data_IF_020654733161
#
_entry.id   IF_020654733161
#
_cell.length_a   1.000
_cell.length_b   1.000
_cell.length_c   1.000
_cell.angle_alpha   90.00
_cell.angle_beta   90.00
_cell.angle_gamma   90.00
#
_symmetry.space_group_name_H-M   'P 1'
#
loop_
_entity.id
_entity.type
_entity.pdbx_description
1 polymer ?
#
# COMPACT_ATOMS: atom_id res chain seq x y z
N UNK A 1 -38.65 -8.36 -37.70
CA UNK A 1 -39.52 -9.46 -37.82
C UNK A 1 -38.63 -10.47 -38.73
N UNK A 2 -38.75 -11.42 -37.99
CA UNK A 2 -38.74 -13.15 -39.44
C UNK A 2 -37.00 -12.99 -39.62
N UNK A 3 -36.57 -13.69 -38.65
CA UNK A 3 -35.61 -14.56 -38.82
C UNK A 3 -35.62 -16.26 -39.54
N UNK A 4 -34.85 -16.58 -40.50
CA UNK A 4 -35.20 -17.40 -40.94
C UNK A 4 -34.30 -18.84 -40.78
N UNK A 5 -34.60 -19.90 -40.27
CA UNK A 5 -33.89 -20.82 -39.61
C UNK A 5 -33.19 -22.18 -40.63
N UNK A 6 -31.82 -23.14 -40.80
CA UNK A 6 -31.63 -23.97 -41.24
C UNK A 6 -30.76 -24.61 -40.55
N UNK A 7 -31.04 -26.28 -40.13
CA UNK A 7 -30.73 -27.01 -38.77
C UNK A 7 -30.03 -28.17 -40.03
N UNK A 8 -29.06 -28.34 -39.26
CA UNK A 8 -28.79 -29.86 -39.08
C UNK A 8 -28.29 -30.70 -40.31
N UNK A 9 -27.09 -31.88 -40.10
CA UNK A 9 -26.86 -32.73 -40.86
C UNK A 9 -25.89 -33.31 -39.82
N UNK A 10 -25.88 -34.54 -39.26
CA UNK A 10 -24.65 -35.08 -38.43
C UNK A 10 -24.84 -37.01 -38.85
N UNK A 11 -23.96 -37.37 -39.36
CA UNK A 11 -23.74 -39.15 -39.20
C UNK A 11 -22.09 -39.24 -38.29
N UNK A 12 -21.91 -40.43 -38.21
CA UNK A 12 -22.84 -41.68 -36.79
C UNK A 12 -21.20 -42.12 -36.21
N UNK A 13 -21.47 -42.69 -35.01
CA UNK A 13 -20.50 -43.51 -34.29
C UNK A 13 -19.89 -44.26 -34.99
N UNK A 14 -18.70 -45.27 -33.88
CA UNK A 14 -18.34 -46.00 -33.60
C UNK A 14 -17.46 -46.36 -32.41
N UNK A 15 -18.00 -47.03 -31.46
CA UNK A 15 -17.42 -47.38 -30.58
C UNK A 15 -16.18 -48.38 -30.68
N UNK A 16 -15.21 -47.63 -29.39
CA UNK A 16 -14.41 -49.01 -29.18
C UNK A 16 -13.69 -48.41 -27.66
N UNK A 17 -13.67 -49.67 -27.00
CA UNK A 17 -13.53 -50.36 -25.45
C UNK A 17 -12.22 -49.78 -24.87
N UNK A 18 -12.31 -49.41 -23.26
CA UNK A 18 -11.52 -49.65 -22.81
C UNK A 18 -9.96 -49.91 -22.56
N UNK A 19 -9.29 -48.83 -21.99
CA UNK A 19 -8.37 -49.00 -20.51
C UNK A 19 -8.29 -48.06 -19.96
N UNK A 20 -8.40 -48.44 -18.76
CA UNK A 20 -8.34 -48.12 -17.33
C UNK A 20 -6.77 -48.44 -17.16
N UNK A 21 -5.99 -47.42 -16.96
CA UNK A 21 -4.56 -47.58 -16.19
C UNK A 21 -4.90 -46.72 -14.72
N UNK A 22 -5.07 -47.40 -14.12
CA UNK A 22 -4.58 -47.01 -12.27
C UNK A 22 -3.10 -46.28 -12.48
N UNK A 23 -3.32 -45.34 -11.96
CA UNK A 23 -2.07 -44.77 -11.24
C UNK A 23 -2.09 -45.07 -10.24
N UNK A 24 -1.09 -45.85 -9.74
CA UNK A 24 -1.10 -46.05 -8.52
C UNK A 24 0.31 -44.73 -7.34
N UNK A 25 -0.42 -44.55 -6.48
CA UNK A 25 0.19 -43.58 -5.39
C UNK A 25 0.97 -44.28 -4.85
N UNK A 26 2.26 -44.34 -5.45
CA UNK A 26 3.41 -44.42 -4.45
C UNK A 26 4.71 -43.46 -4.56
N UNK A 27 5.15 -42.84 -3.44
CA UNK A 27 6.24 -42.46 -3.07
C UNK A 27 7.15 -41.87 -3.94
N UNK A 28 7.24 -40.66 -4.37
CA UNK A 28 8.88 -39.63 -5.32
C UNK A 28 8.80 -38.86 -4.10
N UNK A 29 9.87 -39.55 -3.55
CA UNK A 29 10.94 -38.48 -2.75
C UNK A 29 12.01 -38.71 -3.74
N UNK A 30 12.38 -37.69 -4.51
CA UNK A 30 13.86 -37.15 -4.97
C UNK A 30 13.54 -35.19 -5.20
N UNK A 31 14.99 -35.49 -4.87
CA UNK A 31 15.73 -34.08 -4.71
C UNK A 31 15.50 -33.52 -6.14
N UNK A 32 15.17 -32.03 -5.64
CA UNK A 32 15.32 -31.04 -6.49
C UNK A 32 16.46 -30.79 -6.67
N UNK A 33 16.69 -31.63 -8.26
CA UNK A 33 18.09 -30.33 -8.95
C UNK A 33 18.07 -29.60 -9.46
N UNK A 34 18.70 -28.22 -9.04
CA UNK A 34 19.03 -27.22 -9.48
C UNK A 34 19.42 -27.25 -10.71
N UNK A 35 19.27 -26.60 -11.64
CA UNK A 35 20.09 -25.85 -12.81
C UNK A 35 20.99 -25.63 -12.36
N UNK A 36 22.49 -25.62 -12.54
CA UNK A 36 23.15 -24.45 -12.13
C UNK A 36 23.60 -24.03 -13.81
N UNK A 37 23.70 -22.63 -14.08
CA UNK A 37 23.79 -21.70 -15.15
C UNK A 37 22.89 -20.95 -15.96
N UNK A 38 22.88 -19.64 -15.16
CA UNK A 38 22.85 -18.80 -15.79
C UNK A 38 23.60 -17.98 -15.04
N UNK A 39 24.49 -16.96 -15.87
CA UNK A 39 26.05 -16.05 -15.05
C UNK A 39 25.22 -14.34 -14.49
N UNK A 40 24.23 -15.15 -13.07
CA UNK A 40 24.61 -13.94 -11.97
C UNK A 40 25.57 -13.25 -12.12
N UNK A 41 26.09 -11.93 -13.03
CA UNK A 41 26.90 -10.83 -12.51
C UNK A 41 26.85 -9.98 -11.35
N UNK A 42 27.49 -10.48 -10.16
CA UNK A 42 27.78 -9.85 -9.16
C UNK A 42 28.52 -8.58 -9.45
N UNK A 43 28.34 -7.25 -9.40
CA UNK A 43 29.19 -6.50 -9.12
C UNK A 43 30.51 -6.63 -8.01
N UNK A 44 31.83 -7.00 -8.48
CA UNK A 44 33.38 -6.88 -8.58
C UNK A 44 33.01 -5.47 -8.07
N UNK A 45 32.78 -5.13 -6.58
CA UNK A 45 33.60 -3.93 -6.68
C UNK A 45 35.31 -4.04 -6.72
N UNK A 46 36.21 -3.31 -7.82
CA UNK A 46 37.30 -3.75 -7.69
C UNK A 46 37.67 -2.30 -7.60
N UNK A 47 38.03 -2.14 -5.63
CA UNK A 47 39.07 -1.06 -5.52
C UNK A 47 40.09 -0.39 -6.54
N UNK A 48 39.95 0.79 -7.39
CA UNK A 48 40.68 1.34 -8.00
C UNK A 48 41.13 2.13 -7.11
N UNK A 49 42.74 2.07 -6.76
CA UNK A 49 43.66 2.99 -6.43
C UNK A 49 43.68 4.07 -6.73
N UNK A 50 43.70 4.76 -6.63
CA UNK A 50 43.57 6.71 -6.77
C UNK A 50 45.43 6.61 -6.82
N UNK A 51 46.39 7.61 -7.71
CA UNK A 51 47.37 7.73 -8.02
C UNK A 51 48.10 8.19 -6.59
N UNK A 52 49.08 7.88 -6.06
CA UNK A 52 50.03 9.16 -5.25
C UNK A 52 50.29 10.30 -5.34
N UNK A 53 50.08 11.32 -4.91
CA UNK A 53 51.00 12.46 -5.27
C UNK A 53 51.24 13.09 -3.31
N UNK A 54 52.47 12.98 -3.30
CA UNK A 54 53.28 12.90 -1.80
C UNK A 54 52.89 14.87 -1.50
N UNK A 55 52.34 15.00 -0.39
CA UNK A 55 52.66 15.83 0.98
C UNK A 55 51.20 16.58 0.88
N UNK A 56 50.96 17.01 2.33
CA UNK A 56 51.78 17.20 3.60
C UNK A 56 50.65 17.08 4.61
N UNK A 57 51.67 17.29 5.77
CA UNK A 57 50.46 17.05 7.29
C UNK A 57 49.34 17.43 7.58
N UNK A 58 48.09 17.03 7.74
CA UNK A 58 47.01 17.01 7.57
C UNK A 58 46.10 16.27 8.83
N UNK A 59 45.72 16.27 10.12
CA UNK A 59 45.99 15.61 11.30
C UNK A 59 43.93 15.26 10.32
N UNK A 60 44.06 14.07 10.42
CA UNK A 60 42.56 13.53 9.57
C UNK A 60 41.69 13.51 11.10
N UNK A 61 40.67 14.10 11.18
CA UNK A 61 39.59 14.23 12.35
C UNK A 61 38.45 13.17 11.03
N UNK A 62 38.58 12.07 11.72
CA UNK A 62 38.04 11.06 11.50
C UNK A 62 36.61 11.36 12.47
N UNK A 63 35.39 11.90 11.53
CA UNK A 63 33.92 12.62 11.59
C UNK A 63 33.73 11.42 12.67
N UNK A 64 32.94 11.64 14.07
CA UNK A 64 31.84 10.71 14.57
C UNK A 64 30.51 10.69 14.10
N UNK A 65 30.08 10.36 13.04
CA UNK A 65 29.40 10.10 11.97
C UNK A 65 28.33 8.79 12.62
N UNK A 66 29.00 7.97 13.13
CA UNK A 66 27.97 6.82 13.12
C UNK A 66 27.53 6.81 14.79
N UNK A 67 27.99 7.91 15.42
CA UNK A 67 27.78 7.10 16.77
C UNK A 67 26.83 8.85 17.23
N UNK A 68 26.12 9.36 16.88
CA UNK A 68 24.83 9.84 16.64
C UNK A 68 23.84 9.46 16.37
N UNK A 69 24.02 8.86 14.96
CA UNK A 69 22.45 8.39 13.91
C UNK A 69 22.19 7.15 14.11
N UNK A 70 22.60 6.33 15.49
CA UNK A 70 22.27 4.81 16.08
C UNK A 70 21.23 5.45 17.10
N UNK A 71 21.22 6.13 18.36
CA UNK A 71 20.48 6.42 19.25
C UNK A 71 18.96 7.22 18.54
N UNK A 72 19.26 7.79 17.71
CA UNK A 72 18.19 8.87 17.29
C UNK A 72 16.77 7.79 16.23
N UNK A 73 18.16 6.80 15.79
CA UNK A 73 17.56 5.25 14.67
C UNK A 73 16.21 4.27 16.06
N UNK A 74 17.05 4.09 17.00
CA UNK A 74 16.54 3.16 17.81
C UNK A 74 15.64 4.31 18.48
N UNK A 75 15.38 5.57 19.25
CA UNK A 75 14.63 6.07 19.27
C UNK A 75 13.06 6.14 18.17
N UNK A 76 13.44 6.44 16.82
CA UNK A 76 12.20 6.22 15.98
C UNK A 76 11.83 5.47 15.83
N UNK A 77 12.24 4.08 15.73
CA UNK A 77 12.16 2.66 15.65
C UNK A 77 10.96 2.66 17.28
N UNK A 78 11.76 2.92 18.17
CA UNK A 78 10.59 2.43 19.46
C UNK A 78 9.47 2.70 19.36
N UNK A 79 9.82 4.52 19.37
CA UNK A 79 8.34 4.94 18.66
C UNK A 79 7.64 4.48 17.79
N UNK A 80 7.93 4.20 16.57
CA UNK A 80 7.34 3.29 15.67
C UNK A 80 6.35 2.15 16.14
N UNK A 81 6.92 1.25 16.77
CA UNK A 81 6.92 0.05 17.06
C UNK A 81 5.38 0.46 18.54
N UNK A 82 6.00 1.52 19.38
CA UNK A 82 5.02 2.37 20.51
C UNK A 82 3.70 2.54 20.13
N UNK A 83 3.84 3.57 18.68
CA UNK A 83 2.49 3.31 17.64
C UNK A 83 1.44 2.19 17.62
N UNK A 84 1.85 1.37 16.78
CA UNK A 84 1.38 -0.04 16.43
C UNK A 84 1.08 -0.47 17.68
N UNK A 85 1.43 -0.99 18.89
CA UNK A 85 1.42 -1.69 19.52
C UNK A 85 -0.29 -1.84 20.02
N UNK A 86 -0.66 -3.28 20.71
CA UNK A 86 -1.94 -3.61 20.91
C UNK A 86 -3.38 -4.11 20.18
N UNK A 87 -3.88 -4.08 20.36
CA UNK A 87 -5.14 -4.46 19.44
C UNK A 87 -5.96 -3.80 18.78
N UNK A 88 -6.14 -4.51 17.48
CA UNK A 88 -7.07 -3.31 16.59
C UNK A 88 -7.80 -4.07 15.63
N UNK A 89 -9.24 -3.63 16.27
CA UNK A 89 -10.21 -4.23 15.28
C UNK A 89 -10.49 -3.58 14.12
N UNK A 90 -10.61 -4.27 13.37
CA UNK A 90 -10.57 -3.01 11.69
C UNK A 90 -12.00 -4.41 10.62
N UNK A 91 -11.61 -3.39 9.55
CA UNK A 91 -12.50 -4.04 8.16
C UNK A 91 -11.38 -3.45 7.04
N UNK A 92 -10.99 -4.76 6.81
CA UNK A 92 -10.30 -4.78 5.11
C UNK A 92 -11.84 -4.61 3.92
N UNK A 93 -11.09 -3.30 3.05
CA UNK A 93 -11.45 -3.43 1.71
C UNK A 93 -10.79 -2.79 0.96
N UNK A 94 -11.72 -4.12 -0.45
CA UNK A 94 -10.99 -3.80 -1.90
C UNK A 94 -11.51 -2.81 -2.56
N UNK A 95 -10.70 -1.98 -3.25
CA UNK A 95 -11.78 -1.62 -4.58
C UNK A 95 -10.80 -2.13 -5.62
N UNK A 96 -11.29 -1.20 -7.07
CA UNK A 96 -11.05 -0.97 -8.13
C UNK A 96 -10.40 0.25 -8.27
N UNK A 97 -9.94 0.13 -9.55
CA UNK A 97 -9.07 1.84 -9.91
C UNK A 97 -10.02 2.87 -9.96
N UNK A 98 -11.55 2.37 -10.38
CA UNK A 98 -12.68 2.86 -10.33
C UNK A 98 -13.18 3.56 -8.78
N UNK A 99 -12.68 2.85 -7.94
CA UNK A 99 -13.25 3.16 -6.09
C UNK A 99 -14.05 2.62 -6.14
N UNK A 100 -14.91 1.02 -7.42
CA UNK A 100 -16.17 -0.29 -6.67
C UNK A 100 -15.60 -0.61 -5.62
N UNK A 101 -16.31 -0.34 -4.58
CA UNK A 101 -16.21 -1.95 -3.13
C UNK A 101 -16.61 -3.61 -3.99
N UNK A 102 -15.35 -4.05 -4.03
CA UNK A 102 -15.17 -5.46 -4.08
C UNK A 102 -15.76 -6.28 -3.22
N UNK A 103 -14.62 -6.07 -1.99
CA UNK A 103 -15.15 -6.98 -0.88
C UNK A 103 -14.42 -6.54 0.46
N UNK A 104 -15.74 -6.46 1.23
CA UNK A 104 -15.25 -6.30 2.75
C UNK A 104 -15.16 -7.32 3.57
N UNK A 105 -14.09 -7.48 4.73
CA UNK A 105 -13.68 -8.20 5.43
C UNK A 105 -13.81 -7.93 6.90
N UNK A 106 -13.77 -8.47 7.44
CA UNK A 106 -13.86 -8.07 8.83
C UNK A 106 -12.61 -8.91 9.64
N UNK A 107 -11.38 -8.14 10.39
CA UNK A 107 -10.46 -8.39 10.70
C UNK A 107 -9.76 -7.77 12.13
N UNK A 108 -9.03 -8.70 12.95
CA UNK A 108 -8.58 -8.22 13.89
C UNK A 108 -7.02 -8.19 13.45
N UNK A 109 -6.07 -7.45 14.48
CA UNK A 109 -4.74 -7.21 13.88
C UNK A 109 -4.08 -7.28 15.76
N UNK A 110 -3.82 -8.31 16.43
CA UNK A 110 -2.42 -8.45 17.75
C UNK A 110 -1.13 -7.81 17.11
N UNK A 111 -0.80 -6.61 18.07
CA UNK A 111 0.13 -5.84 18.00
C UNK A 111 1.00 -6.16 19.45
N UNK A 112 2.07 -6.82 19.12
CA UNK A 112 2.93 -7.11 20.31
C UNK A 112 4.60 -6.31 19.96
N UNK A 113 5.67 -6.67 21.42
CA UNK A 113 7.16 -6.09 21.09
C UNK A 113 7.75 -7.42 21.87
N UNK A 114 8.76 -7.61 21.03
CA UNK A 114 10.02 -8.13 21.74
C UNK A 114 11.55 -7.68 21.62
N UNK A 115 12.64 -8.58 22.36
CA UNK A 115 13.90 -7.17 22.32
C UNK A 115 13.64 -5.78 22.89
N UNK A 116 15.14 -5.30 23.25
CA UNK A 116 15.29 -3.79 23.61
C UNK A 116 16.51 -3.22 22.64
N UNK A 117 16.42 -1.90 22.74
CA UNK A 117 17.23 -1.20 21.92
C UNK A 117 17.39 -1.86 20.55
N UNK A 118 18.43 -1.72 20.06
CA UNK A 118 18.86 -1.94 18.81
C UNK A 118 18.00 -3.36 18.11
N UNK A 119 17.65 -4.25 18.77
CA UNK A 119 16.92 -6.03 19.01
C UNK A 119 15.50 -5.91 19.15
N UNK A 120 14.78 -4.31 19.42
CA UNK A 120 13.61 -4.52 19.28
C UNK A 120 13.02 -4.97 18.04
N UNK A 121 11.80 -5.55 18.18
CA UNK A 121 11.05 -5.90 17.43
C UNK A 121 9.65 -5.79 17.17
N UNK A 122 8.82 -5.78 16.36
CA UNK A 122 7.37 -5.94 16.44
C UNK A 122 6.78 -7.16 15.88
N UNK A 123 6.43 -7.77 16.46
CA UNK A 123 5.07 -8.72 15.90
C UNK A 123 3.83 -8.39 15.94
N UNK A 124 3.15 -9.27 14.79
CA UNK A 124 2.18 -8.68 14.83
C UNK A 124 1.05 -10.09 13.67
N UNK A 125 0.11 -10.34 14.37
CA UNK A 125 -0.69 -11.16 14.02
C UNK A 125 -2.40 -10.62 13.69
N UNK A 126 -2.39 -11.01 12.24
CA UNK A 126 -3.71 -10.74 11.61
C UNK A 126 -4.87 -11.92 11.84
N UNK A 127 -6.20 -11.65 12.01
CA UNK A 127 -6.77 -12.41 12.21
C UNK A 127 -8.20 -12.21 10.96
N UNK A 128 -8.14 -12.98 10.37
CA UNK A 128 -9.20 -12.93 9.33
C UNK A 128 -10.46 -13.72 9.71
N UNK A 129 -11.72 -13.24 9.89
CA UNK A 129 -12.93 -13.38 10.14
C UNK A 129 -13.12 -14.39 8.04
N UNK A 130 -13.61 -15.35 8.14
CA UNK A 130 -14.07 -16.68 7.13
C UNK A 130 -15.84 -16.36 6.93
N UNK A 131 -16.49 -16.92 5.88
CA UNK A 131 -17.43 -16.96 5.60
C UNK A 131 -17.54 -18.04 6.38
N UNK A 132 -19.07 -17.75 6.76
CA UNK A 132 -19.74 -19.60 7.29
C UNK A 132 -19.85 -20.34 5.99
N UNK A 133 -19.18 -21.58 6.96
CA UNK A 133 -19.03 -22.99 5.92
C UNK A 133 -19.97 -23.66 5.75
N UNK A 134 -20.59 -24.05 4.38
CA UNK A 134 -21.45 -24.22 3.64
C UNK A 134 -22.16 -25.95 4.46
N UNK A 135 -20.74 -26.58 4.80
CA UNK A 135 -21.61 -27.72 6.03
C UNK A 135 -21.84 -27.74 6.81
N UNK A 136 -22.10 -26.59 7.66
CA UNK A 136 -22.48 -26.42 9.16
C UNK A 136 -24.31 -26.43 9.01
N UNK A 137 -24.05 -28.15 10.00
CA UNK A 137 -25.64 -28.50 10.43
C UNK A 137 -26.40 -27.30 10.91
N UNK A 138 -27.87 -27.37 10.79
CA UNK A 138 -28.43 -26.37 11.62
C UNK A 138 -28.29 -27.00 12.71
N UNK A 139 -27.70 -26.27 14.16
CA UNK A 139 -27.94 -26.73 15.09
C UNK A 139 -27.56 -25.79 16.50
N UNK A 140 -26.01 -25.62 16.12
CA UNK A 140 -24.70 -25.10 16.85
C UNK A 140 -24.56 -23.51 16.45
N UNK A 141 -24.64 -22.72 17.87
CA UNK A 141 -24.17 -21.41 18.19
C UNK A 141 -22.63 -21.25 17.25
N UNK A 142 -23.06 -20.99 15.65
CA UNK A 142 -21.63 -20.83 15.23
C UNK A 142 -20.43 -19.76 14.96
N UNK A 143 -19.81 -20.37 16.50
CA UNK A 143 -18.90 -19.17 16.99
C UNK A 143 -18.10 -19.01 15.40
N UNK A 144 -17.26 -17.58 15.43
CA UNK A 144 -17.39 -16.83 13.90
C UNK A 144 -15.41 -17.80 13.76
N UNK A 145 -15.64 -18.15 12.68
CA UNK A 145 -14.62 -18.69 12.52
C UNK A 145 -13.15 -17.73 11.87
N UNK A 146 -11.72 -17.77 12.85
CA UNK A 146 -11.04 -16.77 12.13
C UNK A 146 -9.29 -17.45 11.40
N UNK A 147 -9.15 -17.05 10.77
CA UNK A 147 -7.62 -17.54 10.21
C UNK A 147 -6.85 -16.64 10.35
N UNK A 148 -5.85 -17.48 11.03
CA UNK A 148 -4.33 -16.56 11.43
C UNK A 148 -3.26 -16.58 10.75
N UNK A 149 -2.40 -14.93 10.70
CA UNK A 149 -1.77 -15.07 9.76
C UNK A 149 -0.81 -14.79 10.31
N UNK A 150 0.13 -14.78 10.30
CA UNK A 150 2.13 -14.28 11.08
C UNK A 150 2.35 -13.41 10.25
N UNK A 151 2.16 -11.93 10.01
CA UNK A 151 3.19 -11.23 9.53
C UNK A 151 4.29 -11.01 9.51
N UNK A 152 5.04 -11.07 8.52
CA UNK A 152 6.84 -10.69 8.98
C UNK A 152 7.10 -9.39 9.67
N UNK A 153 7.74 -9.92 10.48
CA UNK A 153 8.37 -9.61 11.80
C UNK A 153 9.30 -7.93 11.38
N UNK A 154 8.84 -6.77 11.79
CA UNK A 154 9.47 -5.61 12.09
C UNK A 154 10.52 -5.31 12.73
N UNK A 155 11.36 -5.08 12.43
CA UNK A 155 12.80 -4.90 13.59
C UNK A 155 13.54 -4.19 12.11
N UNK A 156 14.75 -3.11 13.11
CA UNK A 156 16.02 -2.23 13.05
C UNK A 156 16.09 -2.17 11.28
N UNK A 157 16.66 -3.95 10.82
CA UNK A 157 17.07 -4.25 9.51
C UNK A 157 16.12 -4.16 8.81
N UNK A 158 14.93 -4.90 8.58
CA UNK A 158 13.79 -4.71 8.17
C UNK A 158 13.48 -2.97 7.79
N UNK A 159 13.13 -2.53 8.03
CA UNK A 159 12.77 -1.00 8.24
C UNK A 159 13.57 -0.28 7.62
N UNK A 160 14.60 -0.53 7.84
CA UNK A 160 15.76 0.25 6.91
C UNK A 160 15.97 -0.24 5.41
N UNK A 161 15.90 -1.29 4.97
CA UNK A 161 16.46 -2.29 4.20
C UNK A 161 15.45 -3.03 3.46
N UNK A 162 14.38 -2.82 3.60
CA UNK A 162 13.24 -3.69 3.12
C UNK A 162 12.26 -2.93 3.35
N UNK A 163 11.66 -2.41 4.03
CA UNK A 163 10.56 -1.54 4.20
C UNK A 163 10.55 -0.34 3.79
N UNK A 164 12.03 0.53 4.17
CA UNK A 164 12.19 1.87 3.47
C UNK A 164 11.50 2.60 4.24
N UNK A 165 11.27 2.84 5.53
CA UNK A 165 10.40 3.53 5.97
C UNK A 165 10.31 4.98 6.14
N UNK A 166 8.79 5.87 5.96
CA UNK A 166 9.02 7.15 5.99
C UNK A 166 8.19 7.12 6.90
N UNK A 167 8.72 7.44 8.36
CA UNK A 167 7.72 8.04 9.71
C UNK A 167 7.79 8.98 10.36
N UNK A 168 6.58 9.76 10.71
CA UNK A 168 6.49 11.24 11.44
C UNK A 168 6.07 11.00 12.89
N UNK A 169 6.66 11.01 13.56
CA UNK A 169 6.74 10.64 15.05
C UNK A 169 5.30 11.10 15.82
N UNK A 170 5.96 12.66 15.28
CA UNK A 170 4.86 13.91 16.00
C UNK A 170 3.02 13.77 15.37
N UNK A 171 3.43 13.49 14.08
CA UNK A 171 2.18 13.62 13.21
C UNK A 171 1.45 12.20 13.12
N UNK A 172 2.52 11.54 13.63
CA UNK A 172 1.34 9.73 13.59
C UNK A 172 1.02 9.54 12.52
N UNK A 173 1.88 9.15 11.28
CA UNK A 173 1.89 8.83 10.23
C UNK A 173 3.14 7.81 9.56
N UNK A 174 3.06 6.93 8.80
CA UNK A 174 3.99 6.28 8.60
C UNK A 174 3.87 5.74 7.13
N UNK A 175 4.92 5.34 6.23
CA UNK A 175 4.98 4.66 4.87
C UNK A 175 5.80 3.54 4.84
N UNK A 176 5.50 2.41 4.17
CA UNK A 176 6.21 1.31 4.21
C UNK A 176 6.41 0.85 2.91
N UNK A 177 7.01 0.22 2.53
CA UNK A 177 6.93 -0.82 1.69
C UNK A 177 6.57 -2.42 1.40
N UNK A 178 6.44 -2.96 1.00
CA UNK A 178 6.74 -4.52 0.84
C UNK A 178 7.05 -4.64 -0.38
N UNK A 179 7.43 -6.34 -0.42
CA UNK A 179 8.30 -7.13 -1.21
C UNK A 179 7.16 -7.74 -1.94
N UNK A 180 6.34 -7.94 -1.76
CA UNK A 180 4.99 -8.79 -1.92
C UNK A 180 3.84 -8.89 -1.46
N UNK A 181 2.46 -8.94 -1.59
CA UNK A 181 1.48 -8.64 -1.69
C UNK A 181 0.62 -9.70 -0.55
N UNK A 182 1.40 -10.91 -1.02
CA UNK A 182 0.79 -11.98 -0.23
C UNK A 182 0.06 -12.05 1.09
N UNK A 183 0.66 -10.92 2.02
CA UNK A 183 -0.43 -11.19 3.17
C UNK A 183 -1.83 -10.75 2.57
N UNK A 184 -2.22 -9.79 2.00
CA UNK A 184 -3.38 -9.28 1.12
C UNK A 184 -4.20 -10.29 0.14
N UNK A 185 -3.21 -10.90 -0.65
CA UNK A 185 -3.56 -12.14 -1.09
C UNK A 185 -4.21 -12.89 -0.62
N UNK A 186 -3.95 -13.21 0.99
CA UNK A 186 -4.26 -14.00 2.15
C UNK A 186 -5.15 -13.82 2.80
N UNK A 187 -5.50 -12.48 3.26
CA UNK A 187 -6.38 -11.80 3.68
C UNK A 187 -8.09 -11.81 2.50
N UNK A 188 -7.63 -11.56 1.22
CA UNK A 188 -8.80 -12.13 0.08
C UNK A 188 -8.92 -13.58 0.38
N UNK A 189 -8.34 -14.38 0.39
CA UNK A 189 -8.60 -15.81 -0.02
C UNK A 189 -9.16 -16.28 1.35
N UNK A 190 -8.96 -16.13 2.18
CA UNK A 190 -9.36 -16.57 3.52
C UNK A 190 -11.08 -15.90 3.87
N UNK A 191 -11.04 -14.58 3.94
CA UNK A 191 -11.88 -13.82 4.15
C UNK A 191 -13.37 -13.85 3.19
N UNK A 192 -12.91 -14.82 1.64
CA UNK A 192 -13.54 -14.44 0.51
C UNK A 192 -14.21 -15.79 0.71
N UNK A 193 -13.19 -16.82 0.16
CA UNK A 193 -13.12 -18.37 -0.07
C UNK A 193 -13.73 -19.06 1.02
N UNK A 194 -12.88 -18.66 2.42
CA UNK A 194 -12.85 -19.40 3.62
C UNK A 194 -12.35 -20.83 3.75
N UNK A 195 -12.84 -22.08 3.93
CA UNK A 195 -12.50 -23.44 3.69
C UNK A 195 -12.79 -23.56 2.22
N UNK A 196 -13.51 -23.06 1.51
CA UNK A 196 -14.03 -23.54 -0.04
C UNK A 196 -12.47 -22.93 -0.50
N UNK A 197 -11.55 -22.64 -0.37
CA UNK A 197 -10.01 -22.41 -0.90
C UNK A 197 -9.39 -23.82 -1.07
N UNK A 198 -9.45 -24.06 -2.85
CA UNK A 198 -8.87 -25.14 -3.07
C UNK A 198 -7.63 -25.10 -3.49
N UNK A 199 -7.15 -23.57 -3.60
CA UNK A 199 -5.51 -23.58 -4.00
C UNK A 199 -5.83 -23.14 -5.37
N UNK A 200 -6.76 -22.67 -5.96
CA UNK A 200 -6.70 -21.94 -7.29
C UNK A 200 -5.69 -21.19 -7.44
N UNK A 201 -5.09 -20.65 -8.57
CA UNK A 201 -4.31 -19.56 -8.73
C UNK A 201 -4.98 -18.20 -9.38
N UNK A 202 -6.50 -18.24 -9.71
CA UNK A 202 -7.43 -17.44 -10.49
C UNK A 202 -8.96 -17.83 -9.92
N UNK A 203 -9.59 -17.99 -8.76
CA UNK A 203 -10.43 -18.62 -8.40
C UNK A 203 -11.53 -17.47 -9.33
N UNK A 204 -12.78 -17.84 -9.27
CA UNK A 204 -13.79 -17.71 -10.17
C UNK A 204 -14.15 -15.82 -8.81
N UNK A 205 -14.61 -15.10 -9.61
CA UNK A 205 -15.19 -14.10 -9.24
C UNK A 205 -14.68 -13.43 -7.81
N UNK A 206 -12.80 -13.49 -7.70
CA UNK A 206 -12.48 -12.92 -6.93
C UNK A 206 -11.43 -12.39 -7.35
N UNK A 207 -10.96 -11.10 -7.48
CA UNK A 207 -9.66 -10.51 -8.18
C UNK A 207 -8.62 -10.21 -6.68
N UNK A 208 -7.14 -11.33 -7.32
CA UNK A 208 -6.54 -11.44 -6.17
C UNK A 208 -4.86 -10.84 -6.90
N UNK A 209 -4.17 -10.33 -6.00
CA UNK A 209 -3.01 -9.06 -6.59
C UNK A 209 -1.81 -10.37 -7.12
N UNK A 210 -1.55 -9.66 -8.42
CA UNK A 210 -0.23 -9.84 -8.82
C UNK A 210 0.64 -10.79 -7.89
N UNK A 211 1.27 -12.11 -8.17
CA UNK A 211 2.50 -12.68 -7.76
C UNK A 211 3.34 -12.53 -7.77
N UNK A 212 4.11 -11.14 -8.41
CA UNK A 212 5.19 -10.34 -8.51
C UNK A 212 4.90 -8.67 -8.94
N UNK A 213 4.48 -8.03 -7.88
CA UNK A 213 3.65 -6.89 -8.13
C UNK A 213 5.18 -5.77 -8.31
N UNK A 214 5.23 -4.75 -8.93
CA UNK A 214 6.14 -3.93 -9.69
C UNK A 214 6.21 -3.37 -8.10
N UNK A 215 5.14 -2.19 -7.53
CA UNK A 215 4.81 -1.78 -6.48
C UNK A 215 4.02 -2.16 -5.93
N UNK A 216 4.28 -2.55 -4.12
CA UNK A 216 3.10 -2.46 -3.52
C UNK A 216 3.39 -1.59 -2.14
N UNK A 217 2.62 -0.35 -1.71
CA UNK A 217 3.11 0.57 -0.76
C UNK A 217 1.66 1.05 0.12
N UNK A 218 2.35 0.86 1.43
CA UNK A 218 1.63 0.84 2.31
C UNK A 218 1.40 2.14 2.75
N UNK A 219 0.51 3.35 2.86
CA UNK A 219 0.55 4.62 3.52
C UNK A 219 -0.97 4.78 4.52
N UNK A 220 -0.08 4.81 5.90
CA UNK A 220 -0.86 5.03 7.32
C UNK A 220 -1.06 6.57 7.88
N UNK A 221 -2.23 6.56 8.25
CA UNK A 221 -2.88 7.86 8.64
C UNK A 221 -3.51 7.56 9.84
N UNK A 222 -3.05 8.31 11.09
CA UNK A 222 -3.87 8.05 12.48
C UNK A 222 -4.97 9.12 12.83
N UNK A 223 -5.89 8.95 12.77
CA UNK A 223 -7.03 10.28 13.11
C UNK A 223 -6.79 10.63 14.27
N UNK A 224 -6.41 12.32 14.41
CA UNK A 224 -6.50 13.21 15.27
C UNK A 224 -7.75 13.27 16.40
N UNK A 225 -8.77 12.78 16.44
CA UNK A 225 -9.86 12.78 17.02
C UNK A 225 -10.02 11.51 18.20
N UNK A 226 -9.72 11.03 17.36
CA UNK A 226 -9.83 8.70 17.81
C UNK A 226 -8.63 8.14 17.63
N UNK A 227 -8.68 7.32 18.65
CA UNK A 227 -7.57 6.03 18.76
C UNK A 227 -7.74 4.76 17.28
N UNK A 228 -7.96 5.47 16.72
CA UNK A 228 -8.25 5.07 14.83
C UNK A 228 -7.03 5.24 13.60
N UNK A 229 -6.81 4.20 12.94
CA UNK A 229 -6.20 4.61 12.02
C UNK A 229 -6.74 4.10 10.39
N UNK A 230 -6.27 4.60 9.52
CA UNK A 230 -6.26 4.31 8.28
C UNK A 230 -4.92 3.37 7.53
N UNK A 231 -4.70 2.24 7.00
CA UNK A 231 -4.02 1.52 6.44
C UNK A 231 -4.26 1.33 4.79
N UNK A 232 -3.76 2.30 4.26
CA UNK A 232 -3.98 2.12 2.61
C UNK A 232 -3.20 2.20 1.67
N UNK A 233 -3.18 0.74 0.93
CA UNK A 233 -1.94 0.27 -0.05
C UNK A 233 -2.39 0.50 -1.49
N UNK A 234 -1.34 0.95 -2.30
CA UNK A 234 -1.75 0.65 -3.77
C UNK A 234 -0.72 -0.52 -4.38
N UNK A 235 -1.11 -1.48 -4.78
CA UNK A 235 -0.76 -2.60 -5.61
C UNK A 235 -0.67 -2.61 -7.25
N UNK A 236 0.22 -2.17 -7.67
CA UNK A 236 0.69 -1.98 -9.12
C UNK A 236 1.17 -3.44 -9.97
N UNK A 237 0.40 -3.42 -10.86
CA UNK A 237 0.62 -4.82 -11.32
C UNK A 237 2.49 -5.10 -11.73
N UNK A 238 2.50 -5.92 -12.20
CA UNK A 238 4.13 -6.26 -13.13
C UNK A 238 4.50 -5.30 -14.13
N UNK A 239 3.65 -4.43 -14.99
CA UNK A 239 3.91 -3.66 -15.79
C UNK A 239 3.70 -2.36 -15.36
N UNK A 240 3.46 -2.02 -13.79
CA UNK A 240 3.30 -0.79 -13.29
C UNK A 240 2.27 -0.06 -13.08
N UNK A 241 1.17 -0.76 -14.11
CA UNK A 241 -0.29 0.11 -14.30
C UNK A 241 -1.19 -0.23 -12.68
N UNK A 242 -2.18 0.49 -12.14
CA UNK A 242 -2.77 0.39 -10.84
C UNK A 242 -4.16 -1.21 -11.13
N UNK A 243 -3.27 -1.94 -10.22
CA UNK A 243 -3.88 -3.13 -10.39
C UNK A 243 -5.12 -3.56 -9.03
N UNK A 244 -5.21 -3.16 -8.21
CA UNK A 244 -5.93 -3.06 -6.77
C UNK A 244 -5.70 -1.46 -5.63
N UNK A 245 -6.56 -1.37 -4.94
CA UNK A 245 -6.48 -0.59 -3.38
C UNK A 245 -7.09 -1.18 -2.20
N UNK A 246 -6.35 -1.50 -1.91
CA UNK A 246 -6.66 -2.07 -0.30
C UNK A 246 -6.76 -0.87 0.75
N UNK A 247 -7.82 -0.91 1.19
CA UNK A 247 -7.84 0.02 2.60
C UNK A 247 -8.41 -0.64 4.11
N UNK A 248 -7.13 -0.82 5.17
CA UNK A 248 -8.06 -1.21 6.27
C UNK A 248 -8.20 -0.15 7.03
N UNK A 249 -9.27 0.33 7.90
CA UNK A 249 -10.00 0.83 8.46
C UNK A 249 -10.12 0.44 9.98
N UNK A 250 -8.96 0.68 10.66
CA UNK A 250 -8.83 0.20 12.27
C UNK A 250 -9.10 0.99 13.24
N UNK A 251 -9.59 0.26 14.72
CA UNK A 251 -9.84 0.88 15.82
C UNK A 251 -9.00 0.26 16.82
N UNK A 252 -8.44 1.18 17.55
CA UNK A 252 -7.68 -0.17 19.18
C UNK A 252 -9.01 0.02 20.07
N UNK A 253 -8.68 -1.19 20.37
CA UNK A 253 -9.54 -1.43 21.88
C UNK A 253 -9.89 -2.74 21.97
N UNK A 254 -10.55 -3.23 23.47
CA UNK A 254 -10.46 -4.63 24.15
C UNK A 254 -11.18 -5.47 23.10
N UNK A 255 -11.62 -5.40 21.76
CA UNK A 255 -12.06 -6.83 20.61
C UNK A 255 -13.40 -6.89 20.97
N UNK A 256 -14.85 -6.22 21.83
CA UNK A 256 -15.55 -6.25 21.97
C UNK A 256 -16.19 -5.14 21.02
N UNK A 257 -15.65 -4.21 20.48
CA UNK A 257 -16.03 -3.44 19.54
C UNK A 257 -16.27 -3.49 17.76
N UNK A 258 -18.03 -2.84 17.80
CA UNK A 258 -18.40 -3.46 15.99
C UNK A 258 -17.19 -3.22 15.12
N UNK A 259 -16.37 -3.98 14.05
CA UNK A 259 -15.99 -3.48 12.81
C UNK A 259 -15.98 -2.07 12.54
N UNK A 260 -15.23 -0.77 12.55
CA UNK A 260 -15.79 0.11 11.61
C UNK A 260 -15.92 0.49 10.62
N UNK A 261 -16.87 0.93 9.78
CA UNK A 261 -17.42 0.84 8.17
C UNK A 261 -17.16 2.29 7.94
N UNK A 262 -16.95 2.56 6.92
CA UNK A 262 -17.50 3.54 6.02
C UNK A 262 -18.70 3.88 5.16
N UNK A 263 -19.10 3.14 5.94
CA UNK A 263 -20.65 2.86 5.23
C UNK A 263 -21.92 4.02 6.14
N UNK A 264 -21.30 4.31 6.79
CA UNK A 264 -21.94 5.94 7.50
C UNK A 264 -22.05 6.78 7.14
N UNK A 265 -21.25 7.11 5.51
CA UNK A 265 -21.43 8.10 5.12
C UNK A 265 -22.59 8.42 4.00
N UNK A 266 -23.50 8.64 4.48
CA UNK A 266 -25.12 8.49 4.02
C UNK A 266 -24.64 10.01 2.47
N UNK A 267 -24.16 10.18 2.00
CA UNK A 267 -23.48 11.08 0.66
C UNK A 267 -22.85 10.61 0.04
N UNK A 268 -22.67 9.11 -0.73
CA UNK A 268 -21.79 8.40 -1.45
C UNK A 268 -22.25 8.70 -3.24
N UNK A 269 -22.81 10.52 -3.48
CA UNK A 269 -23.16 10.24 -4.88
C UNK A 269 -22.52 10.85 -5.42
N UNK A 270 -21.42 12.09 -4.68
CA UNK A 270 -20.29 12.46 -5.53
C UNK A 270 -19.18 12.85 -4.56
N UNK A 271 -18.51 12.17 -4.58
CA UNK A 271 -17.31 11.39 -3.82
C UNK A 271 -15.90 12.85 -4.18
N UNK A 272 -16.45 13.55 -4.67
CA UNK A 272 -15.34 14.70 -5.12
C UNK A 272 -15.33 16.16 -4.35
N UNK A 273 -17.03 16.28 -3.91
CA UNK A 273 -17.37 17.24 -3.39
C UNK A 273 -16.79 18.23 -2.28
N UNK A 274 -16.30 16.88 -1.36
CA UNK A 274 -15.87 17.08 0.23
C UNK A 274 -14.25 17.40 0.02
N UNK A 275 -13.26 17.40 -1.08
CA UNK A 275 -12.11 17.57 -1.52
C UNK A 275 -11.91 19.09 -2.41
N UNK A 276 -13.22 19.43 -3.11
CA UNK A 276 -13.08 20.73 -3.60
C UNK A 276 -12.92 21.75 -2.78
N UNK A 277 -12.64 22.91 -3.19
CA UNK A 277 -12.16 24.63 -3.11
C UNK A 277 -10.64 24.43 -2.57
N UNK A 278 -10.69 25.47 -1.51
CA UNK A 278 -9.18 26.20 -1.61
C UNK A 278 -8.58 25.30 0.06
N UNK A 279 -7.90 24.61 0.33
CA UNK A 279 -7.02 23.97 1.12
C UNK A 279 -5.77 24.77 1.49
N UNK A 280 -5.41 25.10 2.74
CA UNK A 280 -4.35 25.54 3.30
C UNK A 280 -3.56 24.74 4.52
N UNK A 281 -2.61 24.61 4.24
CA UNK A 281 -1.54 23.80 5.40
C UNK A 281 -0.59 23.94 5.33
N UNK A 282 0.49 22.90 6.34
CA UNK A 282 1.71 22.61 6.41
C UNK A 282 2.22 21.22 6.05
N UNK A 283 3.39 20.74 5.43
CA UNK A 283 4.32 19.87 4.98
C UNK A 283 5.34 19.68 5.96
N UNK A 284 5.75 18.74 5.47
CA UNK A 284 6.93 18.04 6.43
C UNK A 284 7.41 16.68 5.40
N UNK A 285 8.59 17.13 4.73
CA UNK A 285 9.16 15.65 4.02
C UNK A 285 9.90 15.16 4.66
N UNK A 286 10.12 13.71 4.89
CA UNK A 286 11.22 13.37 5.63
C UNK A 286 12.20 12.33 4.33
N UNK A 287 13.05 11.59 4.63
CA UNK A 287 13.80 10.36 3.90
C UNK A 287 13.77 9.55 4.46
N UNK A 288 13.54 8.80 3.29
CA UNK A 288 13.16 7.41 3.56
C UNK A 288 14.50 7.06 4.45
N UNK A 289 13.81 5.57 5.98
CA UNK A 289 14.71 5.47 6.31
C UNK A 289 14.64 5.51 7.21
N UNK A 290 14.97 4.76 8.77
CA UNK A 290 14.75 4.81 10.04
C UNK A 290 15.17 6.06 10.80
N UNK A 291 16.59 6.63 10.03
CA UNK A 291 17.18 8.15 10.21
C UNK A 291 15.88 9.02 10.00
N UNK A 292 14.94 9.23 9.20
CA UNK A 292 14.27 10.21 9.23
C UNK A 292 14.25 11.37 8.81
N UNK A 293 15.15 11.46 8.48
CA UNK A 293 16.07 13.06 8.17
C UNK A 293 14.92 14.06 7.72
N UNK A 294 14.70 15.17 8.27
CA UNK A 294 13.84 16.10 7.72
C UNK A 294 14.48 16.86 6.64
N UNK A 295 14.18 16.62 5.48
CA UNK A 295 14.67 17.38 4.50
C UNK A 295 14.13 18.88 4.29
N UNK A 296 12.57 18.95 4.66
CA UNK A 296 12.53 20.26 4.21
C UNK A 296 10.58 20.52 4.95
N UNK A 297 10.15 21.54 5.29
CA UNK A 297 9.23 21.98 6.06
C UNK A 297 8.51 23.26 4.93
N UNK A 298 7.13 22.65 4.51
CA UNK A 298 6.50 24.29 3.49
C UNK A 298 5.41 24.47 3.71
N UNK A 299 4.56 25.69 4.25
CA UNK A 299 3.41 25.83 4.09
C UNK A 299 2.89 25.97 2.61
N UNK A 300 1.64 24.92 2.59
CA UNK A 300 1.06 24.58 1.08
C UNK A 300 -0.52 25.42 1.26
N UNK A 301 -0.55 25.38 -0.08
CA UNK A 301 -1.81 26.14 -0.35
C UNK A 301 -2.27 24.95 -1.86
N UNK A 302 -3.40 24.36 -1.16
CA UNK A 302 -4.03 23.33 -2.68
C UNK A 302 -5.38 23.96 -2.55
N UNK A 303 -5.34 24.14 -3.78
CA UNK A 303 -7.11 24.27 -4.56
C UNK A 303 -7.61 23.35 -5.66
N UNK A 304 -8.67 22.55 -5.41
CA UNK A 304 -9.26 21.98 -6.58
C UNK A 304 -10.52 21.97 -6.55
N UNK A 305 -10.22 22.53 -8.21
CA UNK A 305 -12.43 23.12 -9.07
C UNK A 305 -12.50 22.51 -9.89
N UNK A 306 -13.72 22.65 -10.34
CA UNK A 306 -14.08 22.34 -11.62
C UNK A 306 -14.05 24.18 -12.35
N UNK A 307 -13.33 23.97 -13.15
CA UNK A 307 -13.25 25.48 -14.36
C UNK A 307 -14.40 25.31 -14.92
N UNK A 308 -14.70 26.92 -15.63
CA UNK A 308 -16.26 26.97 -16.25
C UNK A 308 -16.74 26.11 -17.46
N UNK A 309 -15.59 25.19 -17.85
CA UNK A 309 -15.69 24.44 -19.21
C UNK A 309 -16.20 23.35 -18.87
N UNK A 310 -16.19 22.95 -17.38
CA UNK A 310 -16.29 21.57 -16.21
C UNK A 310 -15.52 20.97 -16.42
N UNK A 311 -13.77 21.21 -16.53
CA UNK A 311 -12.39 20.46 -16.61
C UNK A 311 -12.34 20.93 -15.17
N UNK A 312 -11.23 19.85 -14.16
CA UNK A 312 -10.91 19.69 -13.00
C UNK A 312 -9.35 20.12 -13.15
N UNK A 313 -9.11 21.19 -12.51
CA UNK A 313 -8.13 22.30 -12.24
C UNK A 313 -7.57 21.73 -10.10
N UNK A 314 -6.41 21.72 -10.76
CA UNK A 314 -5.51 21.55 -9.09
C UNK A 314 -4.27 22.24 -9.32
N UNK A 315 -4.08 23.45 -8.70
CA UNK A 315 -3.18 23.88 -8.17
C UNK A 315 -2.66 23.37 -6.56
N UNK A 316 -1.50 23.37 -6.62
CA UNK A 316 -0.78 23.17 -5.45
C UNK A 316 0.96 24.10 -5.52
N UNK A 317 0.41 24.98 -4.44
CA UNK A 317 1.33 25.97 -4.21
C UNK A 317 2.48 25.68 -2.56
N UNK A 318 3.39 25.35 -3.14
CA UNK A 318 4.37 24.98 -1.52
C UNK A 318 5.53 25.82 -1.44
N UNK A 319 5.80 26.37 -0.48
CA UNK A 319 6.54 27.68 0.13
C UNK A 319 7.20 27.28 1.34
N UNK A 320 8.60 26.94 0.83
CA UNK A 320 9.32 26.44 2.02
C UNK A 320 9.93 27.70 3.02
N UNK A 321 10.14 26.70 4.19
CA UNK A 321 10.62 28.33 4.99
C UNK A 321 11.79 28.94 5.17
N UNK A 322 12.64 28.06 5.24
CA UNK A 322 14.15 27.63 5.11
C UNK A 322 14.85 28.42 4.15
N UNK A 323 14.34 28.40 2.90
CA UNK A 323 15.02 28.73 1.50
C UNK A 323 14.30 29.58 0.91
N UNK A 324 12.99 30.29 1.20
CA UNK A 324 11.92 30.84 0.74
C UNK A 324 11.67 30.50 -0.88
N UNK A 325 11.90 29.18 -1.05
CA UNK A 325 11.95 29.06 -2.24
C UNK A 325 9.77 28.96 -2.45
N UNK A 326 9.27 29.18 -3.20
CA UNK A 326 7.82 28.74 -3.39
C UNK A 326 7.76 28.16 -4.57
N UNK A 327 7.38 26.62 -4.72
CA UNK A 327 6.74 26.27 -6.10
C UNK A 327 5.28 26.37 -6.11
N UNK A 328 5.12 25.89 -7.49
CA UNK A 328 3.36 25.84 -8.24
C UNK A 328 3.15 25.27 -9.23
N UNK A 329 2.60 24.01 -9.03
CA UNK A 329 1.87 22.78 -9.74
C UNK A 329 0.95 23.35 -10.05
N UNK A 330 0.43 23.19 -11.30
CA UNK A 330 -0.69 23.19 -11.88
C UNK A 330 -1.31 21.92 -12.81
N UNK A 331 -2.43 21.38 -12.73
CA UNK A 331 -2.70 20.45 -13.18
C UNK A 331 -4.25 20.18 -13.83
N UNK A 332 -4.56 20.34 -15.28
CA UNK A 332 -5.97 19.82 -15.59
C UNK A 332 -6.26 18.42 -15.96
N UNK A 333 -7.08 18.34 -15.92
CA UNK A 333 -7.92 16.82 -15.66
C UNK A 333 -9.16 16.87 -15.94
N UNK A 334 -9.55 15.34 -16.53
CA UNK A 334 -11.44 15.15 -16.29
C UNK A 334 -11.51 13.88 -15.27
N UNK A 335 -12.88 14.28 -15.00
CA UNK A 335 -13.32 13.69 -14.30
C UNK A 335 -14.22 12.50 -14.90
N UNK A 336 -13.94 11.31 -14.47
CA UNK A 336 -14.91 10.19 -15.03
C UNK A 336 -15.40 8.77 -13.56
N UNK A 337 -16.71 9.08 -12.91
CA UNK A 337 -17.15 8.92 -12.07
C UNK A 337 -16.57 9.12 -10.79
N UNK A 338 -15.73 8.48 -9.88
CA UNK A 338 -14.91 8.34 -8.88
C UNK A 338 -13.78 8.33 -10.04
N UNK A 339 -13.24 8.58 -10.95
CA UNK A 339 -11.85 8.72 -11.39
C UNK A 339 -11.54 9.86 -11.93
N UNK A 340 -10.29 10.40 -11.40
CA UNK A 340 -10.08 11.89 -12.51
C UNK A 340 -8.34 11.50 -13.00
N UNK A 341 -8.83 11.49 -14.01
CA UNK A 341 -7.30 11.42 -14.65
C UNK A 341 -6.74 12.95 -15.28
N UNK A 342 -5.79 13.32 -14.94
CA UNK A 342 -4.96 14.22 -15.23
C UNK A 342 -3.91 14.33 -16.97
N UNK A 343 -4.04 15.43 -17.59
CA UNK A 343 -3.35 15.47 -18.26
C UNK A 343 -1.88 15.01 -18.75
N UNK A 344 -1.04 14.89 -17.29
CA UNK A 344 -0.03 14.52 -16.86
C UNK A 344 0.28 12.85 -16.81
N UNK A 345 -0.59 12.11 -16.77
CA UNK A 345 -1.02 11.07 -16.45
C UNK A 345 -1.41 10.35 -15.45
N UNK A 346 -1.42 11.54 -14.28
CA UNK A 346 -1.71 10.86 -12.59
C UNK A 346 -2.88 10.68 -12.65
N UNK A 347 -3.35 10.20 -11.61
CA UNK A 347 -4.77 9.85 -11.39
C UNK A 347 -5.20 9.79 -9.80
N UNK A 348 -6.20 10.25 -9.64
CA UNK A 348 -7.47 10.11 -8.41
C UNK A 348 -8.25 9.49 -8.39
N UNK A 349 -8.38 7.97 -7.57
CA UNK A 349 -9.08 7.19 -7.19
C UNK A 349 -10.05 7.86 -5.94
N UNK A 350 -11.52 8.11 -6.14
CA UNK A 350 -12.33 8.60 -5.00
C UNK A 350 -12.74 7.46 -4.49
N UNK A 351 -12.73 7.00 -3.11
CA UNK A 351 -13.28 6.58 -2.13
C UNK A 351 -14.41 6.80 -1.05
N UNK A 352 -14.61 5.75 -0.55
CA UNK A 352 -15.51 6.25 0.64
C UNK A 352 -15.20 6.52 1.63
N UNK A 353 -15.76 7.71 2.99
CA UNK A 353 -15.03 8.25 3.81
C UNK A 353 -14.13 8.85 4.01
N UNK A 354 -14.38 9.91 2.71
CA UNK A 354 -13.38 10.86 1.99
C UNK A 354 -11.89 11.23 2.01
N UNK A 355 -12.27 9.56 1.35
CA UNK A 355 -10.87 8.85 1.16
C UNK A 355 -10.32 9.30 -0.46
N UNK A 356 -8.88 9.43 -0.80
CA UNK A 356 -8.68 9.52 -2.18
C UNK A 356 -7.28 8.96 -2.14
N UNK A 357 -6.61 8.50 -3.07
CA UNK A 357 -5.60 7.61 -3.52
C UNK A 357 -5.09 8.11 -4.78
N UNK A 358 -3.82 8.70 -5.17
CA UNK A 358 -3.12 9.09 -6.14
C UNK A 358 -2.38 8.89 -6.42
N UNK A 359 -1.91 8.28 -8.01
CA UNK A 359 -0.97 7.67 -8.48
C UNK A 359 -0.72 7.96 -10.03
N UNK A 360 0.20 7.34 -10.59
CA UNK A 360 0.71 7.16 -11.91
C UNK A 360 -0.45 6.47 -12.26
N UNK A 361 -0.88 6.66 -13.56
CA UNK A 361 -1.54 6.07 -14.39
C UNK A 361 -0.65 4.58 -15.12
N UNK A 362 0.87 4.83 -15.48
CA UNK A 362 1.77 4.11 -15.93
C UNK A 362 3.09 4.14 -15.39
N UNK A 363 3.43 3.50 -14.04
CA UNK A 363 4.87 4.08 -13.64
C UNK A 363 6.25 3.33 -14.25
N UNK A 364 6.09 2.26 -14.86
CA UNK A 364 6.90 1.96 -16.39
C UNK A 364 7.36 2.78 -17.49
N UNK A 365 6.42 3.83 -17.33
CA UNK A 365 6.74 5.23 -18.60
C UNK A 365 7.37 6.25 -17.79
N UNK A 366 6.87 6.20 -16.62
CA UNK A 366 8.22 7.03 -15.87
C UNK A 366 9.07 6.86 -15.62
N UNK A 367 9.75 5.78 -15.19
CA UNK A 367 10.91 4.99 -15.33
C UNK A 367 11.38 4.90 -16.77
N UNK A 368 10.98 4.55 -17.44
CA UNK A 368 11.28 4.70 -19.05
C UNK A 368 11.72 5.96 -18.85
N UNK A 369 10.95 6.71 -19.19
CA UNK A 369 11.30 8.10 -19.11
C UNK A 369 12.25 9.15 -18.33
N UNK A 370 12.73 8.19 -17.38
CA UNK A 370 13.66 8.78 -16.11
C UNK A 370 12.80 9.42 -15.18
N UNK A 371 11.74 9.83 -15.18
CA UNK A 371 11.50 10.80 -14.47
C UNK A 371 10.99 10.49 -12.93
N UNK A 372 11.00 10.73 -11.93
CA UNK A 372 10.10 10.20 -10.98
C UNK A 372 8.75 10.54 -10.70
N UNK A 373 7.94 9.97 -9.43
CA UNK A 373 6.66 9.43 -9.51
C UNK A 373 6.52 9.32 -8.08
N UNK A 374 5.11 9.60 -7.53
CA UNK A 374 4.54 9.64 -5.90
C UNK A 374 3.91 8.96 -6.23
N UNK A 375 3.13 8.50 -4.91
CA UNK A 375 1.75 7.99 -4.75
C UNK A 375 1.29 8.69 -3.56
N UNK A 376 0.12 8.84 -3.54
CA UNK A 376 -0.41 9.46 -2.35
C UNK A 376 -2.09 9.35 -2.29
N UNK A 377 -1.90 8.71 -0.40
CA UNK A 377 -3.70 9.08 0.17
C UNK A 377 -3.59 10.01 0.84
N UNK A 378 -4.95 10.41 0.45
CA UNK A 378 -5.66 11.43 1.48
C UNK A 378 -7.09 10.73 2.45
N UNK A 379 -6.70 11.30 3.25
CA UNK A 379 -8.15 11.14 4.44
C UNK A 379 -8.48 12.48 5.15
N UNK A 380 -9.96 12.70 4.23
CA UNK A 380 -10.45 14.11 5.95
C UNK A 380 -11.16 13.22 6.26
N UNK A 381 -10.98 13.41 7.47
CA UNK A 381 -11.66 12.38 8.65
C UNK A 381 -12.63 13.82 9.07
N UNK A 382 -12.80 15.07 8.96
CA UNK A 382 -13.79 15.81 9.36
C UNK A 382 -14.09 17.38 8.35
N UNK A 383 -15.29 17.64 8.50
CA UNK A 383 -15.34 18.23 7.53
C UNK A 383 -14.65 19.26 7.79
N UNK A 384 -13.77 19.83 6.58
CA UNK A 384 -12.66 21.27 6.53
C UNK A 384 -11.47 20.69 7.25
N UNK A 385 -11.32 19.43 7.50
CA UNK A 385 -9.49 18.78 8.31
C UNK A 385 -9.25 18.01 7.44
N UNK A 386 -8.03 17.52 6.56
CA UNK A 386 -7.75 16.20 6.38
C UNK A 386 -6.17 16.22 5.88
N UNK A 387 -5.52 15.18 5.93
CA UNK A 387 -4.68 14.80 6.30
C UNK A 387 -4.12 14.06 5.09
N UNK A 388 -3.02 14.22 4.49
CA UNK A 388 -2.45 13.47 3.36
C UNK A 388 -0.98 13.06 3.94
N UNK A 389 -1.08 11.63 2.91
CA UNK A 389 0.62 11.69 2.80
C UNK A 389 1.29 11.20 1.10
N UNK A 390 2.22 11.60 0.98
CA UNK A 390 2.74 11.31 -0.16
C UNK A 390 4.07 10.52 -0.64
N UNK A 391 4.15 9.41 -0.88
CA UNK A 391 5.47 8.91 -1.30
C UNK A 391 5.86 8.82 -2.47
N UNK A 392 7.10 9.40 -2.17
CA UNK A 392 8.16 10.05 -3.38
C UNK A 392 9.11 8.81 -3.60
N UNK A 393 9.14 8.16 -5.44
CA UNK A 393 10.01 7.57 -5.96
C UNK A 393 11.01 7.88 -6.72
N UNK A 394 11.71 7.96 -6.59
CA UNK A 394 13.01 8.08 -7.65
C UNK A 394 13.10 7.74 -9.54
N UNK A 395 13.86 7.90 -10.14
CA UNK A 395 13.58 7.47 -11.68
C UNK A 395 13.76 5.80 -11.99
N UNK A 396 14.74 5.31 -10.60
CA UNK A 396 14.70 3.55 -10.54
C UNK A 396 13.23 3.16 -10.03
N UNK A 397 12.04 3.61 -9.29
CA UNK A 397 11.43 3.20 -8.55
C UNK A 397 12.02 2.69 -6.97
N UNK A 398 12.61 3.34 -6.30
CA UNK A 398 12.96 3.49 -4.82
C UNK A 398 12.84 4.64 -4.41
N UNK A 399 11.77 4.16 -3.22
CA UNK A 399 10.86 5.46 -2.61
C UNK A 399 12.88 5.97 -1.80
N UNK A 400 12.44 7.41 -1.97
CA UNK A 400 13.49 8.26 -1.69
C UNK A 400 12.89 8.88 -0.49
N UNK A 401 11.42 9.63 -0.25
CA UNK A 401 11.11 10.80 0.94
C UNK A 401 9.78 10.12 1.18
N UNK A 402 9.48 10.80 1.95
CA UNK A 402 7.67 10.73 2.52
C UNK A 402 7.68 12.60 2.86
N UNK A 403 6.10 12.67 2.75
CA UNK A 403 5.43 14.42 2.80
C UNK A 403 4.55 13.76 2.96
N UNK A 404 4.23 14.18 4.45
CA UNK A 404 3.13 14.43 5.80
C UNK A 404 2.26 15.68 5.28
N UNK A 405 0.77 16.08 4.99
CA UNK A 405 0.25 17.12 4.88
C UNK A 405 -0.70 17.21 6.12
N UNK A 406 -0.80 18.26 6.58
CA UNK A 406 -2.18 18.34 7.83
C UNK A 406 -2.84 19.78 7.17
N UNK A 407 -3.96 19.89 6.45
CA UNK A 407 -4.77 21.01 5.63
C UNK A 407 -5.75 21.17 6.33
N UNK A 408 -6.46 22.40 6.61
CA UNK A 408 -7.75 22.84 6.85
C UNK A 408 -8.16 23.82 5.52
N UNK A 409 -9.69 23.35 5.36
CA UNK A 409 -10.21 24.05 4.24
C UNK A 409 -10.79 25.68 4.59
N UNK A 410 -10.88 26.82 3.53
CA UNK A 410 -10.68 27.72 3.93
C UNK A 410 -12.04 28.39 3.36
#
# INVERSE_FOLDING_TARGET
>A
MATAMSAIFVPPTSLASSNTRKINLSSWNEKLFIPQNFPFRTPKYQSRKSPSCSGTNGTVVQGDRNTIELPISIDALDSFIRLNLGNWTGSFHQFDGHGNLMHKITTKLAVGSYGEGELMSLLQTLYIKQPPSTTSFSGDDCESEWFEYKIKETNMFTVDKYQQIGFFPKEKAYALRYQTAGMLETVLRQGVLGEDDIGEESPRNLKLPSKRPSIVCENCLYSLEKDRRVRAFHIMDPKGILEMILVFLEERGNGEAIPPSFDNFKEDTERILPHLGTWKGHSRTTRTGVYGATISEANTTAVLEFDKDGQLVQDITSTSGATNITTNVHWTGTMSENLVTFDGGFQLTLLPGGIYMGYPSDVAKNVQESTAFHVEFCWLESPGKRQRLIRTYDVEGFAVSSTYFIESKV
#
